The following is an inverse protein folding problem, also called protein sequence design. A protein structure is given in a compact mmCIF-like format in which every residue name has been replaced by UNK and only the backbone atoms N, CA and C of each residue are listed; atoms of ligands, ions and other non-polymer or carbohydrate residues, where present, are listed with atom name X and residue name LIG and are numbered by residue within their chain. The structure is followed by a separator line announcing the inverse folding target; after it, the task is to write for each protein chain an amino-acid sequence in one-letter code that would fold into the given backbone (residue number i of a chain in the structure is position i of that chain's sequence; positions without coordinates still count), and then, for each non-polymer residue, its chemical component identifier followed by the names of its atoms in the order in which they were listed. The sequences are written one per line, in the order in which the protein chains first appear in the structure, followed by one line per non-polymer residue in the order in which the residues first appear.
data_IF_050672745951
#
_entry.id   IF_050672745951
#
_cell.length_a   1.000
_cell.length_b   1.000
_cell.length_c   1.000
_cell.angle_alpha   90.00
_cell.angle_beta   90.00
_cell.angle_gamma   90.00
#
_symmetry.space_group_name_H-M   'P 1'
#
loop_
_entity.id
_entity.type
_entity.pdbx_description
1 polymer ?
#
# COMPACT_ATOMS: atom_id res chain seq x y z
N UNK A 1 11.18 -8.26 -7.00
CA UNK A 1 11.11 -8.99 -5.22
C UNK A 1 9.69 -8.70 -5.70
N UNK A 2 8.70 -9.66 -4.93
CA UNK A 2 7.68 -9.25 -4.61
C UNK A 2 7.16 -8.77 -2.83
N UNK A 3 6.45 -7.31 -3.12
CA UNK A 3 6.06 -6.90 -1.78
C UNK A 3 4.40 -7.39 -1.80
N UNK A 4 4.18 -7.79 -0.19
CA UNK A 4 2.91 -8.25 0.32
C UNK A 4 2.54 -7.05 1.04
N UNK A 5 1.86 -6.74 0.85
CA UNK A 5 1.33 -4.94 2.34
C UNK A 5 -0.45 -5.39 2.05
N UNK A 6 -1.14 -4.51 2.92
CA UNK A 6 -2.38 -4.74 3.33
C UNK A 6 -3.01 -4.81 4.55
N UNK A 7 -4.19 -4.41 4.79
CA UNK A 7 -4.21 -4.25 5.90
C UNK A 7 -4.40 -5.75 7.15
N UNK A 8 -4.61 -5.77 8.72
CA UNK A 8 -4.30 -6.64 9.40
C UNK A 8 -5.59 -7.51 8.93
N UNK A 9 -5.22 -8.98 8.97
CA UNK A 9 -6.46 -10.08 8.13
C UNK A 9 -6.73 -10.06 6.89
N UNK A 10 -5.81 -9.36 6.09
CA UNK A 10 -5.81 -9.40 4.64
C UNK A 10 -5.50 -10.75 4.20
N UNK A 11 -4.75 -11.93 5.17
CA UNK A 11 -4.30 -12.67 4.64
C UNK A 11 -2.55 -12.90 4.03
N UNK A 12 -1.77 -11.58 4.02
CA UNK A 12 -0.46 -11.29 4.26
C UNK A 12 0.47 -12.45 4.96
N UNK A 13 0.32 -12.49 5.91
CA UNK A 13 1.12 -13.93 6.18
C UNK A 13 1.32 -15.05 5.41
N UNK A 14 -0.22 -15.59 5.76
CA UNK A 14 -0.31 -16.65 4.78
C UNK A 14 -0.20 -16.82 3.31
N UNK A 15 -0.53 -15.65 2.52
CA UNK A 15 -0.06 -16.28 1.19
C UNK A 15 1.88 -15.89 0.73
N UNK A 16 2.21 -15.07 2.04
CA UNK A 16 3.85 -15.37 2.26
C UNK A 16 4.16 -16.38 2.60
N UNK A 17 3.67 -17.06 3.19
CA UNK A 17 3.99 -19.10 3.46
C UNK A 17 3.79 -19.93 2.66
N UNK A 18 2.70 -19.73 2.05
CA UNK A 18 2.27 -19.80 0.57
C UNK A 18 3.54 -19.94 -0.51
N UNK A 19 4.21 -18.73 -0.41
CA UNK A 19 4.73 -18.46 -1.35
C UNK A 19 6.16 -19.01 -1.22
N UNK A 20 6.51 -19.22 0.26
CA UNK A 20 8.15 -19.84 0.41
C UNK A 20 7.84 -21.12 0.45
N UNK A 21 6.70 -22.00 0.68
CA UNK A 21 6.81 -22.94 0.70
C UNK A 21 6.78 -24.02 -1.11
N UNK A 22 6.56 -22.60 -1.69
CA UNK A 22 6.39 -22.94 -3.32
C UNK A 22 7.78 -22.14 -3.79
N UNK A 23 8.75 -22.41 -3.08
CA UNK A 23 9.77 -22.35 -3.63
C UNK A 23 10.62 -20.64 -3.84
N UNK A 24 9.70 -19.75 -3.61
CA UNK A 24 9.99 -18.43 -3.48
C UNK A 24 10.92 -17.71 -2.46
N UNK A 25 11.73 -16.96 -2.38
CA UNK A 25 12.73 -17.10 -0.95
C UNK A 25 12.52 -16.09 -0.76
N UNK A 26 11.91 -15.74 1.22
CA UNK A 26 11.61 -15.19 1.82
C UNK A 26 12.73 -13.94 2.22
N UNK A 27 12.24 -12.62 2.93
CA UNK A 27 12.69 -11.43 2.61
C UNK A 27 12.55 -11.50 4.65
N UNK A 28 11.26 -10.87 4.59
CA UNK A 28 10.59 -9.95 5.75
C UNK A 28 9.62 -10.46 5.98
N UNK A 29 8.78 -10.24 7.25
CA UNK A 29 7.86 -10.06 7.48
C UNK A 29 6.97 -9.18 8.46
N UNK A 30 5.47 -8.77 8.58
CA UNK A 30 5.25 -7.73 9.41
C UNK A 30 5.30 -5.95 9.23
N UNK A 31 7.35 -5.79 9.29
CA UNK A 31 7.60 -4.75 9.28
C UNK A 31 8.84 -5.12 7.50
N UNK A 32 9.25 -3.57 7.05
CA UNK A 32 10.01 -3.56 6.05
C UNK A 32 10.84 -2.24 6.24
N UNK A 33 11.85 -1.82 6.38
CA UNK A 33 12.65 -0.61 6.08
C UNK A 33 13.10 -0.39 4.75
N UNK A 34 12.76 1.21 3.91
CA UNK A 34 12.85 0.91 2.59
C UNK A 34 13.86 2.11 2.81
N UNK A 35 15.05 1.90 2.09
CA UNK A 35 16.14 3.26 1.67
C UNK A 35 15.65 4.51 1.16
N UNK A 36 16.25 5.20 1.03
CA UNK A 36 16.28 6.78 0.56
C UNK A 36 16.15 6.34 -0.75
N UNK A 37 17.14 5.34 -1.69
CA UNK A 37 16.68 5.37 -3.13
C UNK A 37 15.59 3.47 -3.06
N UNK A 38 14.81 3.71 -2.45
CA UNK A 38 13.81 2.95 -2.43
C UNK A 38 13.67 1.38 -2.08
N UNK A 39 14.99 0.42 -1.98
CA UNK A 39 15.13 -0.61 -1.85
C UNK A 39 14.64 -1.14 -0.24
N UNK A 40 14.21 -2.00 -0.05
CA UNK A 40 13.59 -3.02 0.95
C UNK A 40 15.03 -3.67 1.80
N UNK A 41 15.11 -3.79 2.80
CA UNK A 41 16.09 -4.00 3.68
C UNK A 41 15.98 -5.60 3.92
N UNK A 42 16.23 -6.62 4.07
CA UNK A 42 16.33 -7.30 4.20
C UNK A 42 16.50 -7.69 6.34
N UNK A 43 14.85 -8.57 6.47
CA UNK A 43 15.01 -8.44 8.24
C UNK A 43 14.34 -10.12 8.42
N UNK A 44 14.74 -10.96 8.20
CA UNK A 44 13.68 -12.23 8.08
C UNK A 44 13.97 -12.96 9.09
N UNK A 45 12.29 -11.81 10.08
CA UNK A 45 11.57 -12.74 10.67
C UNK A 45 11.29 -13.81 11.25
N UNK A 46 10.56 -14.72 11.87
CA UNK A 46 9.71 -15.86 11.86
C UNK A 46 8.45 -14.90 10.82
N UNK A 47 7.17 -15.97 10.70
CA UNK A 47 6.50 -15.32 9.89
C UNK A 47 5.16 -15.73 10.88
N UNK A 48 4.87 -15.11 10.91
CA UNK A 48 3.48 -14.67 12.17
C UNK A 48 2.42 -15.33 11.34
N UNK A 49 1.71 -16.85 12.30
CA UNK A 49 0.78 -17.54 11.10
C UNK A 49 -0.15 -17.31 12.68
N UNK A 50 -1.80 -17.21 11.92
CA UNK A 50 -2.81 -17.73 13.14
C UNK A 50 -2.92 -18.99 12.81
N UNK A 51 -4.02 -19.78 14.25
CA UNK A 51 -4.21 -21.04 14.09
C UNK A 51 -4.67 -21.53 12.46
N UNK A 52 -6.05 -20.64 12.33
CA UNK A 52 -6.76 -21.01 11.43
C UNK A 52 -6.55 -21.49 9.94
N UNK A 53 -5.39 -20.80 9.84
CA UNK A 53 -4.20 -20.88 8.55
C UNK A 53 -3.75 -22.05 8.61
N UNK A 54 -3.66 -23.17 9.64
CA UNK A 54 -2.52 -24.50 9.57
C UNK A 54 -3.01 -25.59 8.72
N UNK A 55 -4.12 -26.01 8.82
CA UNK A 55 -4.47 -26.75 7.70
C UNK A 55 -4.54 -26.45 6.24
N UNK A 56 -3.60 -25.27 5.88
CA UNK A 56 -3.39 -25.09 4.50
C UNK A 56 -1.81 -25.53 4.46
N UNK A 57 -1.39 -26.00 5.31
CA UNK A 57 0.43 -26.43 5.35
C UNK A 57 0.76 -27.83 5.78
N UNK A 58 -0.36 -28.79 5.24
CA UNK A 58 -0.38 -29.82 5.58
C UNK A 58 1.03 -30.88 5.69
N UNK A 59 2.13 -30.33 5.03
CA UNK A 59 3.24 -30.72 4.64
C UNK A 59 3.72 -30.27 5.86
N UNK A 60 3.43 -29.40 7.17
CA UNK A 60 4.27 -29.31 8.34
C UNK A 60 3.75 -30.31 9.35
N UNK A 61 3.25 -31.37 8.96
CA UNK A 61 2.70 -32.11 9.93
C UNK A 61 3.78 -32.49 11.05
N UNK A 62 5.17 -32.20 10.97
CA UNK A 62 5.97 -32.58 11.43
C UNK A 62 6.62 -31.27 12.37
N UNK A 63 6.08 -30.41 12.13
CA UNK A 63 6.14 -29.18 13.33
C UNK A 63 5.64 -28.62 14.77
N UNK A 64 6.07 -28.78 15.39
CA UNK A 64 5.29 -28.67 16.47
C UNK A 64 4.72 -27.16 16.93
N UNK A 65 3.52 -27.85 16.84
CA UNK A 65 2.47 -26.00 16.71
C UNK A 65 2.29 -26.04 18.48
N UNK A 66 1.80 -25.18 18.53
CA UNK A 66 1.22 -24.99 19.90
C UNK A 66 -0.05 -25.27 20.24
N UNK A 67 -0.52 -26.75 20.82
CA UNK A 67 -1.45 -27.38 21.25
C UNK A 67 -2.62 -26.83 22.24
N UNK A 68 -3.82 -27.43 22.07
CA UNK A 68 -5.25 -26.68 22.52
C UNK A 68 -4.70 -26.11 23.94
N UNK A 69 -4.15 -27.23 24.60
CA UNK A 69 -3.36 -26.09 26.16
C UNK A 69 -2.70 -24.97 26.26
N UNK A 70 -2.52 -24.32 25.16
CA UNK A 70 -2.29 -22.27 24.60
C UNK A 70 -3.72 -22.20 24.31
N UNK A 71 -4.79 -21.74 24.86
CA UNK A 71 -5.76 -21.26 24.11
C UNK A 71 -5.73 -19.55 24.12
N UNK A 72 -4.41 -19.22 24.61
CA UNK A 72 -4.25 -17.79 24.69
C UNK A 72 -3.49 -17.41 23.55
N UNK A 73 -2.34 -18.70 22.60
CA UNK A 73 -1.94 -18.28 21.76
C UNK A 73 -2.84 -18.18 20.26
N UNK A 74 -3.28 -17.53 19.93
CA UNK A 74 -4.01 -17.25 18.47
C UNK A 74 -3.10 -17.04 17.19
N UNK A 75 -1.79 -16.87 17.86
CA UNK A 75 -0.96 -16.75 16.60
C UNK A 75 0.89 -18.01 17.27
N UNK A 76 0.98 -18.15 16.37
CA UNK A 76 2.69 -18.97 16.22
C UNK A 76 3.35 -18.39 15.50
N UNK A 77 4.87 -18.52 15.77
CA UNK A 77 5.69 -18.11 14.83
C UNK A 77 6.54 -19.02 14.48
N UNK A 78 6.55 -18.93 13.14
CA UNK A 78 7.20 -20.08 12.03
C UNK A 78 8.29 -19.77 11.60
N UNK A 79 9.46 -20.43 11.70
CA UNK A 79 10.50 -20.29 10.87
C UNK A 79 10.41 -20.10 9.75
N UNK A 80 10.74 -19.28 8.73
CA UNK A 80 10.82 -19.39 7.31
C UNK A 80 11.20 -20.64 6.98
N UNK A 81 13.02 -20.66 7.14
CA UNK A 81 13.31 -22.23 6.81
C UNK A 81 12.88 -23.37 7.41
N UNK A 82 11.62 -23.39 7.60
CA UNK A 82 10.78 -24.49 7.79
C UNK A 82 9.88 -25.04 6.78
N UNK A 83 9.27 -24.11 5.84
CA UNK A 83 8.85 -24.03 4.68
C UNK A 83 9.54 -23.45 3.08
N UNK A 84 11.00 -23.21 3.38
CA UNK A 84 11.81 -22.62 2.60
C UNK A 84 13.01 -22.14 2.93
N UNK A 85 13.54 -20.87 1.86
CA UNK A 85 14.52 -20.62 1.48
C UNK A 85 14.79 -19.00 2.06
N UNK A 86 15.39 -18.62 2.91
CA UNK A 86 15.78 -17.05 3.24
C UNK A 86 16.55 -16.66 2.01
N UNK A 87 15.98 -14.78 2.03
CA UNK A 87 17.10 -14.35 0.84
C UNK A 87 17.50 -13.53 1.62
N UNK A 88 19.01 -13.55 1.61
CA UNK A 88 20.07 -12.73 2.59
C UNK A 88 20.75 -11.52 1.39
N UNK A 89 20.10 -11.65 0.15
CA UNK A 89 20.65 -10.51 -0.69
C UNK A 89 20.65 -9.51 -0.58
N UNK A 90 21.22 -7.89 -0.94
CA UNK A 90 21.55 -7.16 -0.77
C UNK A 90 20.14 -5.92 -0.73
N UNK A 91 19.86 -5.48 -0.33
CA UNK A 91 18.21 -4.40 -0.79
C UNK A 91 18.13 -4.45 -2.11
N UNK A 92 17.10 -4.63 -2.54
CA UNK A 92 16.68 -4.76 -3.68
C UNK A 92 15.08 -3.81 -3.93
N UNK A 93 14.51 -3.60 -5.04
CA UNK A 93 13.64 -2.76 -5.14
C UNK A 93 12.61 -3.53 -5.45
N UNK A 94 11.13 -3.58 -5.05
CA UNK A 94 10.12 -3.93 -5.28
C UNK A 94 9.98 -3.87 -6.57
N UNK A 95 9.50 -4.92 -7.35
CA UNK A 95 8.98 -5.23 -8.92
C UNK A 95 7.11 -5.56 -9.30
N UNK A 96 6.77 -5.70 -8.07
CA UNK A 96 5.41 -6.16 -7.76
C UNK A 96 4.58 -6.26 -6.30
N UNK A 97 3.26 -4.94 -6.75
CA UNK A 97 2.83 -4.85 -5.10
C UNK A 97 1.58 -5.75 -5.08
N UNK A 98 1.31 -6.97 -4.28
CA UNK A 98 0.44 -7.23 -3.89
C UNK A 98 -0.22 -7.27 -2.81
N UNK A 99 -1.78 -6.78 -2.80
CA UNK A 99 -2.72 -6.66 -1.59
C UNK A 99 -3.61 -7.71 -1.45
N UNK A 100 -3.49 -8.64 -0.61
CA UNK A 100 -4.09 -10.02 -0.86
C UNK A 100 -5.72 -9.52 -0.27
N UNK A 101 -6.47 -10.38 -0.83
CA UNK A 101 -7.74 -10.11 -0.38
C UNK A 101 -8.74 -11.30 -0.01
N UNK A 102 -8.07 -11.70 1.83
CA UNK A 102 -8.40 -13.11 2.39
C UNK A 102 -10.44 -13.14 2.73
N UNK A 103 -10.82 -11.55 2.70
CA UNK A 103 -12.56 -11.52 2.87
C UNK A 103 -13.42 -12.32 1.76
N UNK A 104 -12.70 -11.96 0.77
CA UNK A 104 -13.37 -11.79 -0.52
C UNK A 104 -13.44 -14.19 -0.69
N UNK A 105 -14.88 -14.42 -0.98
CA UNK A 105 -15.36 -15.45 -1.18
C UNK A 105 -14.49 -15.51 -2.67
N UNK A 106 -15.40 -14.83 -3.64
CA UNK A 106 -15.07 -15.03 -5.11
C UNK A 106 -13.13 -14.46 -5.13
N UNK A 107 -12.65 -15.91 -6.43
CA UNK A 107 -11.20 -15.30 -6.50
C UNK A 107 -11.42 -14.07 -7.52
N UNK A 108 -10.93 -12.83 -7.07
CA UNK A 108 -10.37 -11.90 -8.31
C UNK A 108 -9.02 -11.40 -8.64
N UNK A 109 -8.36 -11.07 -9.37
CA UNK A 109 -7.46 -10.36 -9.80
C UNK A 109 -7.94 -9.25 -10.27
N UNK A 110 -7.13 -8.05 -9.44
CA UNK A 110 -7.83 -6.15 -10.30
C UNK A 110 -6.45 -5.59 -10.67
N UNK A 111 -5.95 -4.58 -10.85
CA UNK A 111 -4.88 -4.07 -11.35
C UNK A 111 -5.29 -2.74 -9.80
N UNK A 112 -4.44 -2.30 -9.37
CA UNK A 112 -4.29 -1.18 -8.40
C UNK A 112 -3.67 0.43 -9.28
N UNK A 113 -4.65 1.20 -8.91
CA UNK A 113 -3.88 2.48 -9.57
C UNK A 113 -2.98 2.59 -8.86
N UNK A 114 -1.87 3.33 -9.39
CA UNK A 114 -0.37 4.33 -8.57
C UNK A 114 -0.97 4.88 -7.17
N UNK A 115 -2.37 5.49 -7.36
CA UNK A 115 -2.45 6.26 -6.00
C UNK A 115 -3.62 5.40 -5.03
N UNK A 116 -3.93 4.17 -5.61
CA UNK A 116 -4.18 3.54 -4.46
C UNK A 116 -3.14 2.27 -3.82
N UNK A 117 -1.92 2.62 -4.79
CA UNK A 117 -0.80 1.39 -4.36
C UNK A 117 -0.04 2.87 -2.99
N UNK A 118 -0.01 4.00 -3.63
CA UNK A 118 0.47 5.15 -2.81
C UNK A 118 -0.22 5.23 -1.14
N UNK A 119 -1.58 5.25 -1.60
CA UNK A 119 -2.48 5.20 -0.11
C UNK A 119 -2.51 3.87 0.55
N UNK A 120 -1.97 2.81 0.30
CA UNK A 120 -1.84 1.60 1.01
C UNK A 120 -0.19 1.74 1.38
N UNK A 121 0.90 2.35 0.98
CA UNK A 121 2.27 2.51 1.52
C UNK A 121 2.05 3.55 2.43
N UNK A 122 1.43 4.64 2.72
CA UNK A 122 0.91 5.70 3.47
C UNK A 122 0.29 4.95 4.94
N UNK A 123 -0.55 4.56 4.51
CA UNK A 123 -1.87 4.12 5.25
C UNK A 123 -0.93 2.42 6.30
N UNK A 124 0.25 2.04 5.72
CA UNK A 124 0.54 1.02 6.73
C UNK A 124 2.04 1.48 6.72
N UNK A 125 2.15 2.71 6.66
CA UNK A 125 4.16 2.98 7.29
C UNK A 125 3.64 3.56 8.67
N UNK A 126 4.62 3.47 9.46
CA UNK A 126 4.68 3.19 10.35
C UNK A 126 5.74 4.84 11.33
N UNK A 127 6.51 5.37 10.41
CA UNK A 127 7.16 6.15 10.82
C UNK A 127 7.04 7.74 9.54
N UNK A 128 6.43 7.62 9.11
CA UNK A 128 6.36 8.21 8.25
C UNK A 128 6.35 9.82 8.88
N UNK A 129 5.23 10.41 9.35
CA UNK A 129 5.51 11.66 10.02
C UNK A 129 6.98 11.80 10.18
N UNK A 130 8.12 10.83 11.10
CA UNK A 130 9.35 11.12 11.14
C UNK A 130 10.29 11.39 9.80
N UNK A 131 9.60 10.70 8.33
CA UNK A 131 10.26 10.49 7.61
C UNK A 131 10.24 11.62 6.40
N UNK A 132 8.86 12.54 6.92
CA UNK A 132 8.29 13.56 6.18
C UNK A 132 8.39 13.58 4.80
N UNK A 133 8.39 14.67 3.60
CA UNK A 133 8.83 14.84 2.66
C UNK A 133 9.98 13.51 1.53
N UNK A 134 10.62 12.90 2.88
CA UNK A 134 11.13 12.11 1.58
C UNK A 134 10.27 10.77 1.93
N UNK A 135 9.65 10.44 3.17
CA UNK A 135 9.26 9.27 3.36
C UNK A 135 8.21 8.72 2.05
N UNK A 136 7.34 10.61 1.15
CA UNK A 136 6.44 10.04 0.70
C UNK A 136 7.05 9.72 -0.71
N UNK A 137 7.89 11.02 -0.82
CA UNK A 137 8.72 10.42 -2.37
C UNK A 137 9.36 8.91 -2.56
N UNK A 138 9.61 8.50 -1.49
CA UNK A 138 10.05 7.06 -1.61
C UNK A 138 9.17 5.80 -2.01
N UNK A 139 8.08 5.98 -1.30
CA UNK A 139 6.10 5.58 -1.42
C UNK A 139 6.45 5.81 -2.64
N UNK A 140 6.05 7.56 -3.54
CA UNK A 140 5.93 7.61 -5.02
C UNK A 140 6.76 6.75 -5.99
N UNK A 141 7.90 6.68 -5.62
CA UNK A 141 8.70 6.03 -6.60
C UNK A 141 8.66 4.35 -7.06
N UNK A 142 8.54 3.72 -5.29
CA UNK A 142 7.94 2.59 -5.65
C UNK A 142 6.79 2.26 -6.06
N UNK A 143 5.62 3.04 -6.00
CA UNK A 143 4.40 2.82 -6.12
C UNK A 143 4.43 3.18 -7.74
N UNK A 144 5.06 4.43 -8.51
CA UNK A 144 5.82 4.18 -9.83
C UNK A 144 6.20 3.37 -10.41
N UNK A 145 6.87 2.63 -9.65
CA UNK A 145 8.08 1.37 -10.33
C UNK A 145 7.44 0.51 -10.66
N UNK A 146 6.38 -0.09 -9.25
CA UNK A 146 6.27 -1.50 -9.17
C UNK A 146 4.65 -1.55 -9.19
N UNK A 147 3.85 -2.29 -10.16
CA UNK A 147 2.74 -2.42 -10.64
C UNK A 147 2.20 -3.45 -9.27
N UNK A 148 1.02 -2.69 -8.76
CA UNK A 148 0.15 -3.01 -7.59
C UNK A 148 -1.31 -4.03 -8.06
N UNK A 149 -1.86 -4.96 -7.51
CA UNK A 149 -2.68 -6.28 -7.86
C UNK A 149 -3.19 -6.19 -6.47
N UNK A 150 -4.71 -5.95 -6.28
CA UNK A 150 -5.75 -6.74 -5.24
C UNK A 150 -6.01 -8.24 -5.84
N UNK A 151 -5.63 -8.86 -4.90
CA UNK A 151 -5.95 -10.65 -5.40
C UNK A 151 -6.82 -11.49 -3.83
N UNK A 152 -8.67 -11.45 -4.56
CA UNK A 152 -8.75 -11.73 -3.65
C UNK A 152 -9.45 -13.82 -4.09
N UNK A 153 -10.20 -14.09 -3.23
CA UNK A 153 -10.59 -15.07 -2.92
C UNK A 153 -10.22 -16.59 -1.92
N UNK A 154 -10.56 -17.52 -1.90
CA UNK A 154 -10.22 -18.65 -0.86
C UNK A 154 -8.87 -19.54 -1.02
N UNK A 155 -8.90 -19.46 -2.00
CA UNK A 155 -8.22 -21.03 -3.21
C UNK A 155 -6.46 -20.13 -3.11
N UNK A 156 -5.60 -20.55 -1.81
CA UNK A 156 -4.23 -20.71 -1.97
C UNK A 156 -3.61 -20.90 -3.39
N UNK A 157 -3.45 -21.67 -3.96
CA UNK A 157 -3.27 -22.41 -5.02
C UNK A 157 -3.63 -21.45 -6.51
N UNK A 158 -4.80 -21.26 -6.64
CA UNK A 158 -5.69 -20.20 -7.48
C UNK A 158 -4.58 -18.95 -6.93
N UNK A 159 -4.76 -18.79 -6.08
CA UNK A 159 -3.67 -17.34 -6.07
C UNK A 159 -2.43 -16.81 -6.35
N UNK A 160 -1.96 -18.22 -6.27
CA UNK A 160 -0.73 -18.42 -5.92
C UNK A 160 0.03 -18.55 -7.63
N UNK A 161 -0.90 -19.05 -8.70
CA UNK A 161 -0.79 -19.31 -9.77
C UNK A 161 -0.71 -17.84 -10.74
N UNK A 162 -2.06 -17.42 -9.88
CA UNK A 162 -2.45 -15.89 -10.92
C UNK A 162 -0.95 -14.89 -10.61
N UNK A 163 -0.71 -15.12 -9.53
CA UNK A 163 0.69 -14.14 -9.09
C UNK A 163 1.76 -14.15 -10.31
N UNK A 164 2.29 -15.78 -10.22
CA UNK A 164 3.25 -16.53 -10.91
C UNK A 164 3.02 -15.66 -12.60
N UNK A 165 2.08 -16.05 -12.75
CA UNK A 165 1.56 -15.75 -14.32
C UNK A 165 1.55 -14.40 -14.93
N UNK A 166 1.48 -13.19 -13.91
CA UNK A 166 1.80 -11.66 -14.00
C UNK A 166 2.79 -11.53 -13.64
N UNK A 167 3.54 -11.86 -12.50
CA UNK A 167 4.78 -11.82 -12.35
C UNK A 167 5.95 -12.27 -13.74
N UNK A 168 6.49 -10.95 -14.05
CA UNK A 168 7.51 -10.86 -14.95
C UNK A 168 6.81 -10.15 -16.33
N UNK A 169 5.22 -10.16 -16.16
CA UNK A 169 4.79 -9.30 -17.48
C UNK A 169 4.07 -8.08 -17.35
N UNK A 170 3.83 -7.49 -15.85
CA UNK A 170 3.70 -6.61 -15.39
C UNK A 170 3.96 -5.65 -15.72
N UNK A 171 3.99 -4.29 -16.17
CA UNK A 171 4.37 -3.02 -16.62
C UNK A 171 4.58 -2.51 -15.34
N UNK A 172 5.58 -1.42 -15.16
CA UNK A 172 5.62 -0.43 -14.47
C UNK A 172 4.63 0.74 -14.70
N UNK A 173 4.03 1.32 -13.92
CA UNK A 173 3.03 2.25 -14.35
C UNK A 173 3.61 3.41 -14.76
N UNK A 174 4.97 3.64 -14.02
CA UNK A 174 5.92 5.06 -14.76
C UNK A 174 5.74 6.15 -13.60
N UNK A 175 6.55 7.16 -14.15
CA UNK A 175 6.59 8.33 -13.37
C UNK A 175 5.49 9.17 -13.04
N UNK A 176 4.78 9.97 -12.77
CA UNK A 176 3.53 11.31 -12.47
C UNK A 176 3.69 11.80 -13.86
N UNK A 177 2.63 11.89 -14.24
CA UNK A 177 2.46 12.87 -15.92
C UNK A 177 2.50 14.46 -15.34
N UNK A 178 2.16 14.72 -13.82
CA UNK A 178 2.39 15.86 -13.39
C UNK A 178 2.32 15.70 -11.96
N UNK A 179 2.61 17.07 -11.01
CA UNK A 179 2.95 17.28 -10.15
C UNK A 179 2.92 18.82 -9.57
N UNK A 180 1.80 18.86 -8.68
CA UNK A 180 1.82 20.26 -8.13
C UNK A 180 2.11 20.63 -6.33
N UNK A 181 2.91 21.69 -6.39
CA UNK A 181 3.55 21.93 -4.76
C UNK A 181 2.17 23.09 -4.20
N UNK A 182 1.26 22.85 -3.37
CA UNK A 182 0.83 24.47 -3.42
C UNK A 182 1.85 25.27 -2.62
N UNK A 183 2.37 26.26 -3.20
CA UNK A 183 2.88 27.46 -2.55
C UNK A 183 2.36 28.11 -1.12
N UNK A 184 3.24 28.90 -0.80
CA UNK A 184 3.10 29.52 0.34
C UNK A 184 2.23 30.99 -0.32
N UNK A 185 1.45 31.22 -0.34
CA UNK A 185 0.34 32.36 -0.33
C UNK A 185 -0.67 32.59 1.37
N UNK A 186 -0.54 33.68 1.60
CA UNK A 186 -0.64 34.66 2.98
C UNK A 186 -2.26 34.33 3.63
N UNK A 187 -3.66 34.08 2.22
CA UNK A 187 -4.42 33.93 2.93
C UNK A 187 -5.51 33.18 1.93
N UNK A 188 -5.17 31.40 1.62
CA UNK A 188 -5.88 30.84 0.96
C UNK A 188 -6.89 29.77 1.89
N UNK A 189 -7.86 29.33 0.76
CA UNK A 189 -8.26 27.82 1.59
C UNK A 189 -7.64 26.60 1.03
N UNK A 190 -6.60 26.71 0.56
CA UNK A 190 -5.97 25.03 0.51
C UNK A 190 -4.41 25.42 1.67
N UNK A 191 -4.54 24.24 1.85
CA UNK A 191 -3.08 24.10 2.73
C UNK A 191 -1.87 24.12 2.21
N UNK A 192 -1.34 25.23 2.57
CA UNK A 192 -0.18 25.55 2.41
C UNK A 192 1.01 24.07 2.19
N UNK A 193 1.84 23.95 1.29
CA UNK A 193 3.07 22.39 1.28
C UNK A 193 2.27 21.13 1.11
N UNK A 194 0.88 21.53 0.47
CA UNK A 194 0.17 20.00 0.16
C UNK A 194 0.92 19.97 -1.29
N UNK A 195 1.08 18.15 -1.39
CA UNK A 195 1.52 17.82 -2.38
C UNK A 195 0.74 17.10 -3.22
N UNK A 196 0.48 17.81 -4.69
CA UNK A 196 -0.85 16.66 -5.57
C UNK A 196 0.09 15.91 -6.91
N UNK A 197 -0.46 14.49 -7.46
CA UNK A 197 0.69 14.09 -8.27
C UNK A 197 -1.03 13.20 -9.46
N UNK A 198 -0.79 13.48 -10.51
CA UNK A 198 -1.43 12.63 -11.30
C UNK A 198 -0.36 11.90 -11.94
N UNK A 199 -0.94 10.76 -12.30
CA UNK A 199 -0.17 9.89 -12.91
C UNK A 199 -0.93 8.75 -13.78
N UNK A 200 0.11 8.34 -15.10
CA UNK A 200 -0.26 7.60 -16.28
C UNK A 200 -1.60 7.15 -16.63
N UNK A 201 -2.20 6.36 -15.11
CA UNK A 201 -3.15 5.55 -15.24
C UNK A 201 -4.67 6.12 -14.69
N UNK A 202 -4.32 7.45 -14.93
CA UNK A 202 -5.55 8.95 -14.75
C UNK A 202 -6.00 8.74 -13.17
N UNK A 203 -5.23 8.25 -12.38
CA UNK A 203 -5.60 8.23 -11.24
C UNK A 203 -4.24 9.62 -10.74
N UNK A 204 -5.62 10.20 -9.58
CA UNK A 204 -4.70 11.21 -8.89
C UNK A 204 -4.36 11.02 -7.35
N UNK A 205 -3.45 11.59 -6.72
CA UNK A 205 -3.45 11.73 -5.43
C UNK A 205 -3.00 13.50 -4.63
N UNK A 206 -3.27 13.61 -3.49
CA UNK A 206 -2.82 14.79 -2.85
C UNK A 206 -2.88 14.33 -1.43
N UNK A 207 -1.50 14.76 -0.82
CA UNK A 207 -1.09 14.45 0.23
C UNK A 207 -0.62 16.03 1.30
N UNK A 208 -1.45 15.92 1.97
CA UNK A 208 -1.20 16.74 3.65
C UNK A 208 0.04 16.60 4.32
N UNK A 209 1.07 16.74 4.65
CA UNK A 209 2.27 16.73 5.43
C UNK A 209 2.28 16.67 6.56
N UNK A 210 1.30 17.60 7.24
CA UNK A 210 1.18 18.38 8.66
C UNK A 210 0.31 16.63 9.25
N UNK A 211 -1.09 16.44 8.71
CA UNK A 211 -1.79 15.76 9.42
C UNK A 211 -1.18 13.95 8.72
N UNK A 212 -0.68 14.11 7.70
CA UNK A 212 -0.28 12.85 7.12
C UNK A 212 -1.18 12.59 5.91
N UNK A 213 -2.28 13.41 5.66
CA UNK A 213 -3.70 12.86 5.07
C UNK A 213 -3.52 12.52 3.56
N UNK A 214 -3.53 11.85 2.92
CA UNK A 214 -3.86 11.38 1.22
C UNK A 214 -5.34 11.22 1.26
N UNK A 215 -5.70 11.57 -0.19
CA UNK A 215 -6.72 11.90 -0.70
C UNK A 215 -6.59 11.10 -2.35
N UNK A 216 -7.52 10.35 -2.85
CA UNK A 216 -7.46 10.10 -4.08
C UNK A 216 -8.27 10.58 -5.09
N UNK A 217 -8.36 10.68 -6.40
CA UNK A 217 -8.60 11.29 -7.51
C UNK A 217 -9.02 10.61 -8.43
N UNK A 218 -9.90 10.90 -9.42
CA UNK A 218 -9.26 10.07 -11.01
C UNK A 218 -8.64 12.03 -11.14
N UNK A 219 -8.42 11.85 -12.92
CA UNK A 219 -8.40 13.12 -13.24
C UNK A 219 -9.13 14.40 -13.29
N UNK A 220 -10.32 14.09 -13.27
CA UNK A 220 -10.95 15.18 -13.48
C UNK A 220 -10.99 15.68 -11.70
N UNK A 221 -11.05 15.11 -10.71
CA UNK A 221 -11.24 15.31 -9.03
C UNK A 221 -9.87 16.10 -8.87
N UNK A 222 -8.60 15.31 -9.74
CA UNK A 222 -7.38 15.96 -9.55
C UNK A 222 -7.66 17.39 -10.27
N UNK A 223 -7.91 17.47 -11.57
CA UNK A 223 -8.05 18.86 -12.17
C UNK A 223 -8.87 19.91 -11.67
N UNK A 224 -9.83 19.34 -10.84
CA UNK A 224 -10.58 20.19 -10.04
C UNK A 224 -9.89 20.67 -9.07
N UNK A 225 -9.33 20.12 -8.13
CA UNK A 225 -8.36 20.29 -6.84
C UNK A 225 -7.35 21.57 -7.28
N UNK A 226 -6.92 20.54 -8.66
CA UNK A 226 -5.70 22.14 -9.30
C UNK A 226 -6.47 23.29 -9.16
N UNK A 227 -7.02 23.54 -9.84
CA UNK A 227 -8.29 24.39 -10.34
C UNK A 227 -8.87 25.30 -9.40
N UNK A 228 -8.86 24.50 -7.99
CA UNK A 228 -9.53 25.58 -6.50
C UNK A 228 -8.99 26.96 -6.63
N UNK A 229 -8.94 28.23 -6.85
CA UNK A 229 -8.44 29.52 -6.60
C UNK A 229 -7.91 29.40 -4.92
N UNK A 230 -6.94 30.15 -4.66
CA UNK A 230 -6.38 30.29 -3.49
C UNK A 230 -7.82 31.09 -2.16
N UNK A 231 -8.47 31.38 -3.29
CA UNK A 231 -9.66 31.97 -2.29
C UNK A 231 -11.03 31.13 -3.06
N UNK A 232 -11.79 31.38 -2.08
CA UNK A 232 -13.18 30.78 -2.05
C UNK A 232 -13.97 31.53 -3.21
N UNK A 233 -13.84 32.82 -3.29
CA UNK A 233 -14.40 33.62 -4.32
C UNK A 233 -14.74 33.14 -5.65
N UNK A 234 -13.45 32.91 -6.39
CA UNK A 234 -12.73 32.49 -7.40
C UNK A 234 -13.22 30.89 -7.64
N UNK A 235 -13.64 30.54 -7.13
CA UNK A 235 -14.44 29.11 -6.96
C UNK A 235 -15.71 29.19 -7.91
N UNK A 236 -16.02 28.23 -8.73
CA UNK A 236 -17.44 28.22 -9.46
C UNK A 236 -18.37 27.98 -8.57
N UNK A 237 -19.99 28.60 -8.85
CA UNK A 237 -21.15 28.65 -8.34
C UNK A 237 -21.30 27.05 -7.95
N UNK A 238 -21.84 27.47 -6.20
CA UNK A 238 -21.95 25.80 -5.68
C UNK A 238 -21.42 25.05 -5.53
N UNK A 239 -19.44 24.95 -5.68
CA UNK A 239 -18.68 24.53 -5.40
C UNK A 239 -18.46 24.13 -3.64
N UNK A 240 -18.82 25.10 -3.58
CA UNK A 240 -18.43 25.42 -1.90
C UNK A 240 -19.33 24.17 -0.97
N UNK A 241 -20.36 23.90 -1.47
CA UNK A 241 -21.56 22.78 -1.05
C UNK A 241 -21.41 21.43 -1.70
N UNK A 242 -20.44 20.93 -2.82
CA UNK A 242 -20.32 19.45 -2.95
C UNK A 242 -19.62 18.60 -2.15
N UNK A 243 -19.94 17.67 -2.43
CA UNK A 243 -19.73 16.56 -2.06
C UNK A 243 -17.43 16.18 -1.85
N UNK A 244 -17.55 16.98 -3.38
CA UNK A 244 -16.13 16.84 -3.30
C UNK A 244 -15.09 18.17 -2.60
N UNK A 245 -15.70 19.47 -1.96
CA UNK A 245 -15.07 19.88 -1.22
C UNK A 245 -15.35 19.17 0.29
N UNK A 246 -16.35 18.64 0.54
CA UNK A 246 -16.67 18.64 1.97
C UNK A 246 -15.53 17.33 2.36
N UNK A 247 -15.02 16.50 1.10
CA UNK A 247 -14.23 15.30 1.08
C UNK A 247 -12.81 16.20 1.63
N UNK A 248 -12.41 17.10 0.90
CA UNK A 248 -11.26 17.91 0.48
C UNK A 248 -11.12 18.63 2.37
N UNK A 249 -12.27 18.78 2.81
CA UNK A 249 -12.29 19.41 4.07
C UNK A 249 -12.13 18.86 5.12
N UNK A 250 -12.64 17.60 5.09
CA UNK A 250 -12.92 16.61 6.05
C UNK A 250 -11.59 16.21 6.13
N UNK A 251 -10.60 15.82 5.01
CA UNK A 251 -9.28 15.31 4.67
C UNK A 251 -8.53 15.99 5.45
N UNK A 252 -8.80 17.49 5.71
CA UNK A 252 -7.71 18.67 6.01
C UNK A 252 -7.31 19.11 5.00
N UNK A 253 -7.36 19.49 3.60
CA UNK A 253 -6.78 19.61 2.13
C UNK A 253 -6.93 20.85 1.85
N UNK A 254 -8.36 21.33 2.48
CA UNK A 254 -9.02 22.60 2.64
C UNK A 254 -8.89 23.45 4.11
N UNK A 255 -8.94 24.53 4.60
CA UNK A 255 -9.17 25.12 5.56
C UNK A 255 -10.12 25.20 5.19
N UNK A 256 -11.40 24.76 6.46
CA UNK A 256 -12.64 25.71 6.44
C UNK A 256 -12.51 26.98 6.25
N UNK A 257 -13.02 28.00 5.63
CA UNK A 257 -13.51 29.15 5.28
C UNK A 257 -14.08 29.47 6.66
N UNK A 258 -13.56 30.13 7.32
CA UNK A 258 -14.25 31.69 8.06
C UNK A 258 -15.24 31.95 7.50
N UNK A 259 -16.38 32.09 7.99
CA UNK A 259 -17.81 33.01 7.26
C UNK A 259 -18.07 34.17 7.44
#
# INVERSE_FOLDING_TARGET
MLLVIGSSFAGKSTLVAKLVAEGWRYLSDQQVGITPDGKILSYPRPITLRRNSWPLFDHLADVEVPTDADVAADRFELSPTVLGAIDHSSPSRPTLVICPDAASEAFYVEPLTTAETLELFVRDSLDLERAANVGIEVMLAVAASAPGYRVGGQDLDQKLQAIVDFAGKAEAPGEPVEQTVVADDEAGVRVEGALGWLFIDGSGAVYEPVTGSLVRFDESGYRSWQSLGVAERDWPEGLAWSGFVAELTEAGLLHGGDA
#
